data_IF_561484254843
#
_entry.id   IF_561484254843
#
_cell.length_a   1.000
_cell.length_b   1.000
_cell.length_c   1.000
_cell.angle_alpha   90.00
_cell.angle_beta   90.00
_cell.angle_gamma   90.00
#
_symmetry.space_group_name_H-M   'P 1'
#
loop_
_entity.id
_entity.type
_entity.pdbx_description
1 polymer ?
#
# COMPACT_ATOMS: atom_id res chain seq x y z
N UNK A 1 -4.21 -10.63 -51.82
CA UNK A 1 -3.22 -10.60 -50.47
C UNK A 1 -3.58 -9.61 -49.99
N UNK A 2 -4.29 -8.36 -49.92
CA UNK A 2 -4.38 -7.17 -48.94
C UNK A 2 -5.52 -7.77 -47.61
N UNK A 3 -6.19 -8.83 -48.03
CA UNK A 3 -7.42 -9.06 -46.80
C UNK A 3 -6.74 -10.12 -45.73
N UNK A 4 -5.42 -11.15 -46.58
CA UNK A 4 -4.82 -11.71 -45.33
C UNK A 4 -4.23 -11.06 -44.53
N UNK A 5 -3.37 -9.28 -45.22
CA UNK A 5 -2.81 -8.99 -44.50
C UNK A 5 -3.32 -8.12 -42.94
N UNK A 6 -4.63 -7.60 -43.68
CA UNK A 6 -5.67 -7.41 -42.69
C UNK A 6 -5.69 -8.35 -41.15
N UNK A 7 -6.14 -9.29 -41.99
CA UNK A 7 -6.39 -10.95 -40.98
C UNK A 7 -5.32 -11.17 -39.86
N UNK A 8 -4.02 -10.98 -40.33
CA UNK A 8 -2.67 -11.03 -39.75
C UNK A 8 -2.53 -10.03 -38.63
N UNK A 9 -3.05 -9.17 -38.91
CA UNK A 9 -2.52 -7.35 -37.90
C UNK A 9 -3.60 -7.48 -37.21
N UNK A 10 -5.03 -7.85 -37.06
CA UNK A 10 -5.70 -8.35 -36.21
C UNK A 10 -5.68 -9.41 -34.95
N UNK A 11 -5.18 -10.48 -36.14
CA UNK A 11 -4.54 -11.59 -35.29
C UNK A 11 -3.20 -11.35 -34.09
N UNK A 12 -2.46 -10.90 -34.66
CA UNK A 12 -1.26 -10.09 -33.47
C UNK A 12 -1.95 -9.17 -32.60
N UNK A 13 -3.24 -8.36 -33.05
CA UNK A 13 -3.36 -7.39 -32.00
C UNK A 13 -4.34 -8.19 -31.07
N UNK A 14 -4.71 -9.19 -31.10
CA UNK A 14 -5.75 -10.29 -30.28
C UNK A 14 -4.14 -11.06 -29.25
N UNK A 15 -2.50 -11.19 -29.56
CA UNK A 15 -2.04 -11.77 -28.82
C UNK A 15 -1.41 -11.04 -27.73
N UNK A 16 -1.66 -9.73 -27.83
CA UNK A 16 -0.91 -8.50 -26.66
C UNK A 16 -1.90 -8.58 -25.61
N UNK A 17 -2.46 -9.75 -25.20
CA UNK A 17 -3.20 -9.81 -24.28
C UNK A 17 -2.31 -10.32 -23.17
N UNK A 18 -2.19 -9.50 -21.92
CA UNK A 18 -2.15 -9.61 -20.22
C UNK A 18 -0.64 -10.42 -20.08
N UNK A 19 0.30 -9.50 -20.02
CA UNK A 19 1.52 -10.60 -19.47
C UNK A 19 1.80 -9.80 -18.27
N UNK A 20 0.63 -10.34 -16.95
CA UNK A 20 0.14 -9.65 -15.64
C UNK A 20 -0.64 -11.51 -14.79
N UNK A 21 -0.31 -11.41 -13.91
CA UNK A 21 -0.77 -12.62 -12.60
C UNK A 21 -1.62 -11.69 -12.12
N UNK A 22 -3.09 -12.61 -12.30
CA UNK A 22 -4.08 -12.37 -11.20
C UNK A 22 -3.95 -12.90 -9.92
N UNK A 23 -4.29 -11.87 -8.94
CA UNK A 23 -3.92 -12.00 -7.73
C UNK A 23 -5.23 -11.74 -6.79
N UNK A 24 -6.12 -12.32 -5.86
CA UNK A 24 -6.75 -11.96 -4.94
C UNK A 24 -6.45 -10.84 -3.70
N UNK A 25 -6.99 -9.56 -3.46
CA UNK A 25 -6.68 -9.22 -2.36
C UNK A 25 -7.30 -9.71 -1.14
N UNK A 26 -7.01 -10.70 0.12
CA UNK A 26 -7.35 -10.77 1.28
C UNK A 26 -8.59 -10.07 2.01
N UNK A 27 -9.10 -10.47 2.54
CA UNK A 27 -10.88 -10.01 3.30
C UNK A 27 -11.64 -9.46 2.68
N UNK A 28 -11.04 -8.95 1.32
CA UNK A 28 -12.16 -7.64 -0.10
C UNK A 28 -12.39 -9.07 -0.97
N UNK A 29 -11.37 -9.91 -1.40
CA UNK A 29 -11.39 -10.81 -2.28
C UNK A 29 -11.56 -10.23 -3.88
N UNK A 30 -11.24 -9.03 -3.68
CA UNK A 30 -11.09 -8.28 -4.52
C UNK A 30 -9.77 -8.80 -5.86
N UNK A 31 -10.20 -9.21 -7.44
CA UNK A 31 -9.00 -9.12 -8.17
C UNK A 31 -7.78 -8.49 -8.53
N UNK A 32 -7.18 -8.43 -8.78
CA UNK A 32 -6.12 -7.34 -9.27
C UNK A 32 -4.92 -8.18 -10.35
N UNK A 33 -4.82 -7.30 -10.86
CA UNK A 33 -3.85 -7.90 -12.43
C UNK A 33 -2.26 -6.95 -11.96
N UNK A 34 -1.29 -7.94 -11.83
CA UNK A 34 -0.23 -6.79 -11.61
C UNK A 34 1.26 -7.61 -12.36
N UNK A 35 1.52 -6.87 -12.84
CA UNK A 35 2.55 -6.89 -14.28
C UNK A 35 4.34 -6.78 -13.64
N UNK A 36 4.34 -7.15 -12.39
CA UNK A 36 5.34 -6.95 -11.67
C UNK A 36 5.40 -8.44 -10.46
N UNK A 37 6.60 -8.99 -10.51
CA UNK A 37 6.48 -10.09 -9.42
C UNK A 37 6.78 -9.50 -7.90
N UNK A 38 6.33 -10.63 -6.90
CA UNK A 38 6.52 -10.33 -5.79
C UNK A 38 7.95 -9.58 -5.64
N UNK A 39 9.35 -10.68 -5.94
CA UNK A 39 10.89 -10.72 -5.65
C UNK A 39 10.74 -9.22 -6.25
N UNK A 40 10.69 -8.87 -7.70
CA UNK A 40 10.89 -7.30 -8.00
C UNK A 40 10.49 -6.33 -7.20
N UNK A 41 9.34 -6.71 -6.56
CA UNK A 41 9.00 -5.47 -5.62
C UNK A 41 9.47 -5.31 -4.98
N UNK A 42 9.27 -6.65 -3.64
CA UNK A 42 10.36 -6.39 -2.72
C UNK A 42 11.68 -6.09 -2.85
N UNK A 43 12.76 -6.71 -3.60
CA UNK A 43 13.99 -5.99 -3.94
C UNK A 43 13.75 -4.35 -4.13
N UNK A 44 13.44 -3.62 -5.08
CA UNK A 44 13.10 -2.63 -4.97
C UNK A 44 12.63 -1.76 -3.82
N UNK A 45 11.77 -2.28 -3.20
CA UNK A 45 11.13 -1.38 -1.66
C UNK A 45 12.38 -1.85 -0.65
N UNK A 46 13.22 -2.79 -0.63
CA UNK A 46 13.99 -2.91 0.30
C UNK A 46 15.11 -2.03 -0.02
N UNK A 47 15.40 -1.38 -1.13
CA UNK A 47 16.63 -0.48 -1.63
C UNK A 47 16.79 1.03 -1.66
N UNK A 48 14.84 1.28 -1.78
CA UNK A 48 14.74 2.39 -1.24
C UNK A 48 14.47 2.73 0.15
N UNK A 49 13.86 1.32 1.10
CA UNK A 49 13.80 1.78 2.31
C UNK A 49 15.38 2.06 2.60
N UNK A 50 16.27 1.13 2.22
CA UNK A 50 17.76 1.03 2.87
C UNK A 50 18.16 2.69 2.80
N UNK A 51 17.92 3.18 1.37
CA UNK A 51 18.37 4.89 1.01
C UNK A 51 17.85 5.60 2.26
N UNK A 52 16.50 5.12 2.39
CA UNK A 52 15.19 6.21 3.13
C UNK A 52 15.79 6.13 5.05
N UNK A 53 16.28 5.17 5.16
CA UNK A 53 17.33 4.48 6.69
C UNK A 53 18.58 5.62 6.63
N UNK A 54 19.34 5.72 5.54
CA UNK A 54 20.73 5.95 5.92
C UNK A 54 20.37 7.53 6.30
N UNK A 55 19.57 8.39 5.76
CA UNK A 55 19.33 10.05 6.36
C UNK A 55 18.43 10.16 7.48
N UNK A 56 17.24 9.01 7.84
CA UNK A 56 16.29 9.10 8.60
C UNK A 56 16.86 8.97 9.92
N UNK A 57 16.61 10.09 10.92
CA UNK A 57 17.47 10.10 12.15
C UNK A 57 16.56 9.34 13.06
N UNK A 58 16.79 8.37 13.75
CA UNK A 58 15.90 7.24 14.61
C UNK A 58 15.73 8.22 15.67
N UNK A 59 14.09 7.91 16.08
CA UNK A 59 13.87 9.09 17.66
C UNK A 59 14.65 8.14 18.57
N UNK A 60 15.40 9.56 19.55
CA UNK A 60 15.51 8.87 20.74
C UNK A 60 14.63 8.72 22.13
N UNK A 61 13.38 8.72 21.95
CA UNK A 61 12.51 8.78 22.90
C UNK A 61 12.02 7.31 22.68
N UNK A 62 12.63 6.62 24.27
CA UNK A 62 12.48 4.59 23.81
C UNK A 62 11.09 4.66 24.29
N UNK A 63 10.38 5.78 25.05
CA UNK A 63 9.13 4.90 25.00
C UNK A 63 8.12 5.19 24.08
N UNK A 64 8.18 6.40 23.02
CA UNK A 64 7.47 6.33 22.15
C UNK A 64 7.63 5.31 20.92
N UNK A 65 9.16 4.96 20.85
CA UNK A 65 9.62 3.55 20.16
C UNK A 65 9.26 2.34 20.53
N UNK A 66 9.32 2.16 21.71
CA UNK A 66 8.85 1.01 22.64
C UNK A 66 7.11 0.73 22.20
N UNK A 67 6.30 1.45 22.18
CA UNK A 67 5.13 1.95 21.73
C UNK A 67 5.04 1.76 20.13
N UNK A 68 5.18 2.04 19.58
CA UNK A 68 5.21 1.53 18.20
C UNK A 68 5.82 0.19 17.27
N UNK A 69 6.78 0.00 18.10
CA UNK A 69 7.37 -1.53 17.96
C UNK A 69 6.07 -2.40 18.31
N UNK A 70 5.91 -2.02 19.35
CA UNK A 70 4.97 -3.34 20.05
C UNK A 70 3.23 -3.06 19.82
N UNK A 71 2.79 -1.92 18.84
CA UNK A 71 1.64 -1.83 17.91
C UNK A 71 1.85 -2.75 17.41
N UNK A 72 2.93 -2.31 16.58
CA UNK A 72 3.32 -3.18 15.00
C UNK A 72 3.96 -4.17 14.94
N UNK A 73 4.07 -4.96 16.09
CA UNK A 73 4.58 -6.12 16.21
C UNK A 73 3.16 -7.01 16.14
N UNK A 74 2.38 -6.69 17.19
CA UNK A 74 0.93 -7.15 17.14
C UNK A 74 0.19 -7.28 16.46
N UNK A 75 0.22 -6.14 15.57
CA UNK A 75 -0.75 -6.06 14.04
C UNK A 75 0.14 -7.03 13.17
N UNK A 76 1.45 -6.93 12.85
CA UNK A 76 2.37 -7.84 12.76
C UNK A 76 1.74 -9.53 12.66
N UNK A 77 2.23 -9.63 14.28
CA UNK A 77 1.03 -11.49 14.50
C UNK A 77 -0.23 -11.21 14.44
N UNK A 78 -0.79 -10.61 14.25
CA UNK A 78 -2.61 -10.73 13.77
C UNK A 78 -2.34 -11.34 12.28
N UNK A 79 -1.50 -10.16 11.21
CA UNK A 79 -1.75 -10.35 10.31
C UNK A 79 -1.44 -11.83 9.49
N UNK A 80 -0.15 -12.29 9.83
CA UNK A 80 0.51 -13.17 9.99
C UNK A 80 -0.21 -14.59 10.17
N UNK A 81 -0.70 -14.64 11.45
CA UNK A 81 -1.90 -15.98 11.83
C UNK A 81 -2.73 -15.40 10.80
N UNK A 82 -3.51 -14.52 10.60
CA UNK A 82 -4.64 -14.26 9.50
C UNK A 82 -4.23 -15.59 8.26
N UNK A 83 -3.46 -14.96 7.58
CA UNK A 83 -3.03 -15.37 6.44
C UNK A 83 -2.62 -16.90 6.28
N UNK A 84 -2.11 -17.07 7.20
CA UNK A 84 -1.30 -18.26 7.09
C UNK A 84 -2.72 -19.70 7.79
N UNK A 85 -3.83 -18.73 8.49
CA UNK A 85 -5.48 -19.51 8.91
C UNK A 85 -6.41 -19.70 7.21
N UNK A 86 -6.02 -18.84 6.68
CA UNK A 86 -6.87 -18.60 5.28
C UNK A 86 -6.58 -18.89 4.11
N UNK A 87 -5.46 -19.98 3.79
CA UNK A 87 -4.89 -20.14 2.94
C UNK A 87 -3.64 -19.59 1.96
N UNK A 88 -2.90 -18.45 2.50
CA UNK A 88 -2.39 -17.26 2.27
C UNK A 88 -0.82 -17.63 2.98
N UNK A 89 -0.78 -18.99 3.53
CA UNK A 89 0.87 -19.15 4.33
C UNK A 89 1.74 -18.95 3.31
N UNK A 90 2.05 -19.06 1.90
CA UNK A 90 3.41 -18.27 1.24
C UNK A 90 3.27 -16.76 0.93
N UNK A 91 2.56 -16.09 1.36
CA UNK A 91 2.51 -14.65 1.63
C UNK A 91 2.93 -14.30 2.42
N UNK A 92 2.94 -15.18 3.95
CA UNK A 92 4.13 -14.96 4.90
C UNK A 92 5.48 -14.25 4.75
N UNK A 93 5.89 -15.48 3.62
CA UNK A 93 7.38 -15.32 3.29
C UNK A 93 7.97 -14.27 2.43
N UNK A 94 6.90 -13.14 2.14
CA UNK A 94 7.09 -11.90 1.91
C UNK A 94 7.07 -10.64 3.06
N UNK A 95 6.89 -11.03 4.04
CA UNK A 95 6.94 -9.99 5.03
C UNK A 95 8.61 -10.29 5.73
N UNK A 96 9.02 -9.26 6.30
CA UNK A 96 10.57 -9.04 7.16
C UNK A 96 9.88 -8.35 7.81
N UNK A 97 9.04 -7.90 8.82
CA UNK A 97 8.64 -6.57 9.48
C UNK A 97 9.81 -6.14 10.16
N UNK A 98 9.23 -4.58 9.99
CA UNK A 98 10.23 -3.84 10.79
C UNK A 98 10.05 -2.76 11.02
N UNK A 99 10.15 -1.94 12.27
CA UNK A 99 9.13 -0.69 12.85
C UNK A 99 10.61 0.02 13.49
N UNK A 100 10.38 1.43 12.82
CA UNK A 100 10.88 2.32 13.31
C UNK A 100 10.07 3.90 13.26
N UNK A 101 10.71 4.53 14.66
CA UNK A 101 10.21 5.96 14.91
C UNK A 101 11.23 6.67 14.80
N UNK A 102 10.96 7.87 13.64
CA UNK A 102 11.66 8.93 13.32
C UNK A 102 11.65 10.24 13.34
N UNK A 103 12.84 10.80 13.63
CA UNK A 103 12.32 12.36 14.44
C UNK A 103 12.21 13.16 12.95
N UNK A 104 11.05 13.58 13.08
CA UNK A 104 10.16 14.67 11.84
C UNK A 104 9.01 14.75 12.43
N UNK A 105 8.42 16.02 12.20
CA UNK A 105 7.70 16.65 12.58
C UNK A 105 6.55 16.76 11.65
N UNK A 106 6.44 15.81 10.52
CA UNK A 106 5.70 15.59 9.84
C UNK A 106 4.70 14.61 10.43
N UNK A 107 3.32 14.83 10.12
CA UNK A 107 2.50 13.62 10.61
C UNK A 107 2.38 12.80 9.09
N UNK A 108 2.88 11.56 9.45
CA UNK A 108 3.22 10.32 8.54
C UNK A 108 3.22 9.27 9.18
N UNK A 109 2.74 8.36 8.31
CA UNK A 109 3.59 6.84 8.74
C UNK A 109 3.46 6.22 7.41
N UNK A 110 4.03 5.03 7.13
CA UNK A 110 4.44 4.47 5.81
C UNK A 110 4.88 2.95 6.01
N UNK A 111 3.89 2.46 4.88
CA UNK A 111 4.49 1.05 4.61
C UNK A 111 4.90 0.64 3.73
N UNK A 112 6.51 0.17 3.49
CA UNK A 112 6.79 -0.46 2.33
C UNK A 112 6.09 -1.84 1.77
N UNK A 113 6.42 -2.74 0.70
CA UNK A 113 6.51 -4.08 0.23
C UNK A 113 7.41 -4.41 1.13
N UNK A 114 7.19 -5.69 1.75
CA UNK A 114 8.22 -6.49 2.67
C UNK A 114 7.78 -6.30 3.86
N UNK A 115 6.98 -5.17 4.08
CA UNK A 115 6.53 -5.36 5.68
C UNK A 115 7.54 -4.25 6.51
N UNK A 116 8.22 -2.90 5.61
CA UNK A 116 9.13 -2.33 6.66
C UNK A 116 8.40 -0.71 7.04
N UNK A 117 8.48 -0.56 7.91
CA UNK A 117 7.41 0.23 8.10
C UNK A 117 8.28 1.60 9.16
N UNK A 118 7.82 2.49 9.20
CA UNK A 118 8.37 3.84 9.37
C UNK A 118 7.19 4.73 9.83
N UNK A 119 7.73 5.45 11.30
CA UNK A 119 6.37 6.48 12.09
C UNK A 119 7.36 7.49 12.19
N UNK A 120 6.47 8.91 11.79
CA UNK A 120 7.32 10.09 11.85
C UNK A 120 6.93 10.58 13.60
N UNK A 121 7.96 11.43 14.22
CA UNK A 121 7.30 11.74 15.80
C UNK A 121 6.00 12.71 15.33
N UNK A 122 5.67 12.95 14.36
CA UNK A 122 4.92 13.94 14.68
C UNK A 122 3.22 13.65 14.41
N UNK A 123 3.01 12.53 14.21
CA UNK A 123 2.12 11.20 14.14
C UNK A 123 1.33 11.31 15.72
N UNK A 124 2.38 10.74 16.43
CA UNK A 124 2.08 10.67 17.69
C UNK A 124 1.18 11.18 18.06
N UNK A 125 1.22 12.64 18.68
CA UNK A 125 0.20 13.67 19.37
C UNK A 125 -1.28 13.57 18.86
N UNK A 126 -0.95 13.22 17.39
CA UNK A 126 -2.38 12.94 16.61
C UNK A 126 -3.02 11.78 17.11
N UNK A 127 -2.17 11.00 17.18
CA UNK A 127 -2.58 9.78 17.21
C UNK A 127 -2.93 9.29 18.49
N UNK A 128 -2.66 10.09 20.02
CA UNK A 128 -3.37 10.30 21.21
C UNK A 128 -2.63 9.13 22.03
N UNK A 129 -2.61 7.78 21.41
CA UNK A 129 -2.93 6.45 22.08
C UNK A 129 -2.55 5.47 21.21
N UNK A 130 -2.20 3.98 21.58
CA UNK A 130 -2.15 3.14 20.85
C UNK A 130 -3.10 2.48 19.72
N UNK A 131 -4.08 2.67 20.28
CA UNK A 131 -5.67 1.90 19.36
C UNK A 131 -5.28 3.21 18.61
N UNK A 132 -6.14 4.17 18.59
CA UNK A 132 -5.63 5.09 17.09
C UNK A 132 -4.14 4.82 16.34
N UNK A 133 -2.88 4.73 16.94
CA UNK A 133 -1.94 4.61 16.23
C UNK A 133 -2.14 3.19 15.60
N UNK A 134 -2.75 2.11 16.20
CA UNK A 134 -2.94 1.23 15.76
C UNK A 134 -4.12 1.03 13.98
N UNK A 135 -5.17 1.97 13.99
CA UNK A 135 -5.45 1.66 12.72
C UNK A 135 -5.05 2.46 12.01
N UNK A 136 -3.80 3.13 12.01
CA UNK A 136 -2.78 3.89 11.23
C UNK A 136 -1.82 3.00 10.86
N UNK A 137 -1.50 2.34 11.41
CA UNK A 137 -0.23 1.24 10.69
C UNK A 137 -1.01 -0.11 10.22
N UNK A 138 -2.51 -0.14 10.83
CA UNK A 138 -3.06 -1.57 10.56
C UNK A 138 -3.52 -1.34 8.87
N UNK A 139 -4.17 0.30 8.26
CA UNK A 139 -4.09 0.94 7.41
C UNK A 139 -2.91 0.94 6.80
N UNK A 140 -2.14 1.34 7.18
CA UNK A 140 -0.40 0.91 6.35
C UNK A 140 -0.12 -0.53 5.87
N UNK A 141 -0.11 -1.34 6.75
CA UNK A 141 -0.10 -2.76 6.42
C UNK A 141 -1.11 -3.22 5.81
N UNK A 142 -2.38 -2.93 5.58
CA UNK A 142 -3.30 -3.40 4.62
C UNK A 142 -2.64 -2.77 2.69
N UNK A 143 -2.24 -2.24 2.67
CA UNK A 143 -1.91 -1.52 1.75
C UNK A 143 -0.53 -2.06 1.12
N UNK A 144 0.26 -2.94 2.19
CA UNK A 144 1.22 -3.86 1.81
C UNK A 144 0.64 -5.52 1.65
N UNK A 145 -0.35 -5.82 2.07
CA UNK A 145 -0.92 -6.90 2.39
C UNK A 145 -1.79 -7.47 0.98
N UNK A 146 -2.73 -5.78 0.50
CA UNK A 146 -3.33 -5.73 -0.56
C UNK A 146 -2.76 -5.45 -2.10
N UNK A 147 -0.70 -5.21 -1.32
CA UNK A 147 -0.28 -5.02 -2.92
C UNK A 147 -0.30 -3.86 -3.43
N UNK A 148 -1.16 -2.99 -2.91
CA UNK A 148 -1.49 -1.85 -3.39
C UNK A 148 -0.60 -1.01 -4.63
N UNK A 149 0.98 -1.22 -3.73
CA UNK A 149 2.14 -0.69 -4.97
C UNK A 149 2.52 -1.27 -6.29
N UNK A 150 2.87 -2.53 -5.62
CA UNK A 150 2.69 -3.28 -7.24
C UNK A 150 1.92 -3.21 -7.98
N UNK A 151 0.02 -3.17 -7.31
CA UNK A 151 -0.67 -2.94 -8.72
C UNK A 151 -0.50 -1.38 -9.42
N UNK A 152 -0.36 -0.30 -8.24
CA UNK A 152 -0.23 1.16 -8.63
C UNK A 152 0.98 1.00 -10.07
N UNK A 153 2.06 0.25 -9.52
CA UNK A 153 3.15 0.35 -10.46
C UNK A 153 3.31 -0.13 -11.64
N UNK A 154 2.14 -1.79 -11.39
CA UNK A 154 1.45 -2.29 -13.28
C UNK A 154 0.34 -1.26 -13.64
N UNK A 155 -0.19 -0.73 -13.02
CA UNK A 155 -1.23 0.51 -13.98
C UNK A 155 -0.37 1.69 -14.39
N UNK A 156 1.00 1.97 -14.20
CA UNK A 156 1.95 3.27 -14.27
C UNK A 156 2.39 2.52 -15.56
N UNK A 157 2.89 1.33 -15.35
CA UNK A 157 3.42 0.65 -16.29
C UNK A 157 2.44 0.18 -17.77
N UNK A 158 1.30 -0.22 -17.79
CA UNK A 158 -0.08 -0.47 -18.71
C UNK A 158 0.01 1.05 -19.56
N UNK A 159 -0.15 2.23 -18.57
CA UNK A 159 -0.41 3.21 -19.30
C UNK A 159 0.84 3.94 -20.13
N UNK A 160 2.18 3.76 -19.67
CA UNK A 160 3.27 4.13 -20.32
C UNK A 160 3.15 3.27 -21.50
N UNK A 161 3.17 1.74 -21.58
CA UNK A 161 3.22 1.13 -22.58
C UNK A 161 1.75 1.56 -23.80
N UNK A 162 0.96 1.79 -23.11
CA UNK A 162 -0.61 2.33 -24.15
C UNK A 162 0.23 3.43 -24.50
N UNK A 163 0.73 4.29 -24.39
CA UNK A 163 1.18 5.38 -25.05
C UNK A 163 2.82 5.44 -25.66
N UNK A 164 3.58 4.61 -25.52
CA UNK A 164 4.40 3.83 -26.79
C UNK A 164 3.34 2.99 -27.49
N UNK A 165 2.61 2.31 -27.49
CA UNK A 165 1.92 1.61 -28.45
C UNK A 165 0.93 2.40 -29.25
N UNK A 166 0.93 4.04 -28.75
CA UNK A 166 -0.16 4.73 -29.17
C UNK A 166 1.19 5.55 -30.32
N UNK A 167 2.35 5.67 -29.79
CA UNK A 167 2.84 6.45 -30.10
C UNK A 167 4.07 5.41 -31.62
N UNK A 168 3.79 4.25 -31.74
CA UNK A 168 4.44 3.69 -32.16
C UNK A 168 3.93 3.06 -33.50
N UNK A 169 2.30 2.97 -33.59
CA UNK A 169 1.18 2.72 -34.68
C UNK A 169 1.44 4.44 -35.12
N UNK A 170 1.83 5.59 -34.60
CA UNK A 170 1.85 6.89 -34.71
C UNK A 170 3.06 6.91 -36.04
N UNK A 171 4.10 5.97 -35.28
CA UNK A 171 5.45 5.52 -35.78
C UNK A 171 5.39 4.55 -36.58
N UNK A 172 4.55 3.73 -37.21
CA UNK A 172 4.90 2.57 -37.32
C UNK A 172 5.98 2.15 -38.81
N UNK A 173 6.71 2.57 -38.45
CA UNK A 173 7.94 2.14 -39.33
C UNK A 173 9.45 2.55 -38.35
N UNK A 174 9.54 1.25 -37.70
CA UNK A 174 10.69 0.78 -37.72
C UNK A 174 11.46 1.67 -36.23
N UNK A 175 11.12 0.77 -35.19
CA UNK A 175 12.44 0.87 -34.15
C UNK A 175 11.65 -0.59 -33.03
N UNK A 176 13.30 -1.20 -32.47
CA UNK A 176 13.45 -1.89 -32.26
C UNK A 176 12.92 -1.70 -30.24
N UNK A 177 12.47 -2.83 -30.09
CA UNK A 177 12.59 -3.49 -28.82
C UNK A 177 13.57 -2.86 -27.61
N UNK A 178 13.87 -2.45 -27.06
CA UNK A 178 14.62 -2.44 -26.07
C UNK A 178 13.74 -2.75 -25.01
N UNK A 179 13.60 -4.36 -24.09
CA UNK A 179 13.38 -4.76 -22.85
C UNK A 179 13.62 -4.05 -21.95
N UNK A 180 13.33 -2.60 -21.36
CA UNK A 180 13.92 -2.12 -20.20
C UNK A 180 13.64 -2.79 -18.86
N UNK A 181 14.35 -3.11 -18.43
CA UNK A 181 14.30 -3.60 -16.86
C UNK A 181 13.54 -2.76 -15.98
N UNK A 182 12.66 -3.90 -15.15
CA UNK A 182 11.90 -3.14 -14.03
C UNK A 182 12.48 -2.12 -13.24
N UNK A 183 14.20 -2.19 -12.93
CA UNK A 183 14.44 -1.31 -12.45
C UNK A 183 14.60 0.23 -13.23
N UNK A 184 15.04 0.53 -14.93
CA UNK A 184 15.07 1.30 -15.66
C UNK A 184 13.27 1.99 -15.50
N UNK A 185 12.33 1.05 -15.78
CA UNK A 185 11.00 1.44 -15.34
C UNK A 185 10.79 2.34 -14.36
N UNK A 186 10.83 1.64 -13.23
CA UNK A 186 10.65 2.36 -11.95
C UNK A 186 11.68 3.70 -11.66
N UNK A 187 12.64 3.95 -12.08
CA UNK A 187 13.53 5.09 -12.12
C UNK A 187 12.86 5.54 -13.28
N UNK A 188 12.33 5.53 -14.81
CA UNK A 188 11.70 6.49 -15.35
C UNK A 188 10.85 6.97 -15.20
N UNK A 189 9.65 6.35 -14.14
CA UNK A 189 8.32 6.24 -13.51
C UNK A 189 8.65 7.65 -12.33
N UNK A 190 9.88 7.45 -11.77
CA UNK A 190 9.91 8.05 -10.39
C UNK A 190 9.19 7.18 -9.30
N UNK A 191 8.96 6.51 -9.49
CA UNK A 191 8.52 5.89 -8.33
C UNK A 191 8.98 5.33 -7.03
N UNK A 192 8.28 5.85 -6.32
CA UNK A 192 9.16 5.87 -4.97
C UNK A 192 7.67 5.43 -4.27
N UNK A 193 8.02 4.03 -3.22
CA UNK A 193 6.87 3.00 -2.57
C UNK A 193 6.94 3.90 -1.54
N UNK A 194 7.76 4.73 -0.78
CA UNK A 194 7.42 5.49 0.68
C UNK A 194 6.66 6.75 0.81
N UNK A 195 5.87 7.30 -0.70
CA UNK A 195 5.26 8.41 -1.06
C UNK A 195 4.78 8.31 -1.94
N UNK A 196 3.41 7.23 -2.15
CA UNK A 196 2.92 7.33 -2.87
C UNK A 196 1.31 7.29 -2.67
N UNK A 197 0.33 8.15 -3.68
CA UNK A 197 -0.72 8.59 -3.51
C UNK A 197 -2.08 7.38 -4.02
N UNK A 198 -2.82 6.94 -3.07
CA UNK A 198 -3.19 5.69 -3.45
C UNK A 198 -4.65 6.38 -4.10
N UNK A 199 -5.21 5.44 -5.01
CA UNK A 199 -6.74 6.00 -5.95
C UNK A 199 -7.86 5.68 -4.12
N UNK A 200 -8.53 6.27 -4.49
CA UNK A 200 -9.56 6.13 -3.34
C UNK A 200 -10.56 5.10 -3.45
N UNK A 201 -10.35 4.15 -3.85
CA UNK A 201 -10.78 2.63 -4.03
C UNK A 201 -9.35 1.87 -3.16
N UNK A 202 -8.44 2.23 -3.09
CA UNK A 202 -7.03 1.38 -2.43
C UNK A 202 -7.53 2.06 -1.20
N UNK A 203 -7.46 3.38 -0.72
CA UNK A 203 -7.62 3.76 0.41
C UNK A 203 -8.28 3.29 1.52
N UNK A 204 -9.66 3.03 0.38
CA UNK A 204 -11.29 2.54 0.97
C UNK A 204 -11.10 1.20 1.38
N UNK A 205 -10.10 0.49 0.59
CA UNK A 205 -9.77 -0.89 0.90
C UNK A 205 -8.79 -1.56 2.08
N UNK A 206 -7.88 -0.25 2.06
CA UNK A 206 -7.12 -0.51 3.47
C UNK A 206 -7.48 -0.15 4.64
N UNK A 207 -8.35 1.29 4.48
CA UNK A 207 -9.72 0.98 5.90
C UNK A 207 -10.09 0.22 6.24
N UNK A 208 -10.51 -0.57 5.32
CA UNK A 208 -11.38 -2.25 5.43
C UNK A 208 -10.68 -2.69 6.06
N UNK A 209 -9.82 -3.36 5.34
CA UNK A 209 -8.55 -4.24 5.59
C UNK A 209 -8.29 -3.75 7.06
N UNK A 210 -7.55 -2.73 7.38
CA UNK A 210 -7.19 -2.10 8.65
C UNK A 210 -7.41 -2.16 9.97
N UNK A 211 -8.61 -1.34 9.96
CA UNK A 211 -9.92 -1.67 10.85
C UNK A 211 -10.17 -3.29 11.12
N UNK A 212 -10.01 -4.28 10.60
CA UNK A 212 -10.18 -5.52 10.82
C UNK A 212 -8.60 -5.71 11.61
N UNK A 213 -7.81 -5.47 10.88
CA UNK A 213 -6.09 -6.14 11.43
C UNK A 213 -5.82 -5.55 12.77
N UNK A 214 -6.46 -4.13 12.94
CA UNK A 214 -6.76 -3.38 14.21
C UNK A 214 -7.54 -4.31 15.65
N UNK A 215 -8.85 -4.53 14.85
CA UNK A 215 -9.66 -5.70 15.98
C UNK A 215 -8.97 -7.15 16.07
N UNK A 216 -8.07 -7.87 15.40
CA UNK A 216 -7.43 -8.82 15.44
C UNK A 216 -6.21 -8.94 16.17
N UNK A 217 -5.74 -7.58 16.10
CA UNK A 217 -4.32 -7.28 17.30
C UNK A 217 -5.01 -7.07 18.56
N UNK A 218 -5.79 -6.92 18.77
CA UNK A 218 -6.19 -6.61 20.31
C UNK A 218 -6.98 -5.00 20.55
N UNK A 219 -6.80 -4.38 19.72
CA UNK A 219 -7.10 -2.76 19.41
C UNK A 219 -8.40 -2.78 19.18
N UNK A 220 -8.87 -1.49 19.84
CA UNK A 220 -10.66 -1.47 20.09
C UNK A 220 -10.79 -0.76 18.70
N UNK A 221 -11.23 -1.29 17.26
CA UNK A 221 -11.64 -0.58 15.92
C UNK A 221 -12.36 0.76 15.75
N UNK A 222 -13.36 0.89 17.31
CA UNK A 222 -14.44 1.82 17.51
C UNK A 222 -13.65 3.19 17.18
N UNK A 223 -12.33 3.30 17.98
CA UNK A 223 -11.43 4.15 18.06
C UNK A 223 -11.59 5.14 16.55
N UNK A 224 -11.31 3.93 15.13
CA UNK A 224 -11.11 4.53 14.27
C UNK A 224 -12.23 6.09 13.70
N UNK A 225 -13.36 5.81 14.34
CA UNK A 225 -14.67 7.26 13.65
C UNK A 225 -13.81 8.50 14.89
N UNK A 226 -13.27 8.36 15.87
CA UNK A 226 -12.95 9.29 16.48
C UNK A 226 -11.57 9.92 15.99
N UNK A 227 -10.59 8.81 15.61
CA UNK A 227 -9.51 9.44 15.41
C UNK A 227 -9.41 10.22 14.23
N UNK A 228 -10.12 9.56 13.32
CA UNK A 228 -10.67 10.32 11.39
C UNK A 228 -11.42 11.52 11.75
N UNK A 229 -12.20 12.36 12.22
CA UNK A 229 -12.78 13.02 13.10
C UNK A 229 -11.68 14.60 13.49
N UNK A 230 -10.77 13.73 14.46
CA UNK A 230 -9.92 14.54 15.11
C UNK A 230 -8.85 14.81 13.79
N UNK A 231 -8.25 13.51 13.20
CA UNK A 231 -7.90 14.41 11.70
C UNK A 231 -8.76 15.17 10.74
N UNK A 232 -9.40 15.04 10.33
CA UNK A 232 -10.19 15.91 9.44
C UNK A 232 -10.94 17.47 10.22
N UNK A 233 -10.50 17.47 11.51
CA UNK A 233 -10.45 18.73 12.26
C UNK A 233 -9.05 19.76 12.24
N UNK A 234 -8.20 18.49 12.58
CA UNK A 234 -6.79 19.27 12.76
C UNK A 234 -6.20 20.12 11.44
N UNK A 235 -6.57 20.96 10.90
CA UNK A 235 -6.35 21.46 10.04
C UNK A 235 -5.24 22.39 9.91
N UNK A 236 -3.92 21.73 10.32
CA UNK A 236 -2.98 21.92 10.43
C UNK A 236 -2.01 21.93 8.88
N UNK A 237 -1.11 22.62 8.55
CA UNK A 237 -0.12 22.53 7.68
C UNK A 237 0.43 20.58 7.58
N UNK A 238 0.64 20.31 8.82
CA UNK A 238 1.74 19.20 9.12
C UNK A 238 0.52 17.99 8.86
N UNK A 239 -1.00 18.41 8.98
CA UNK A 239 -2.23 17.60 8.90
C UNK A 239 -2.51 17.23 7.88
N UNK A 240 -2.45 18.48 7.05
CA UNK A 240 -2.69 18.46 5.52
C UNK A 240 -1.70 17.69 4.19
N UNK A 241 -0.57 17.47 5.01
CA UNK A 241 0.42 16.42 4.00
C UNK A 241 -0.39 15.36 4.52
N UNK A 242 -0.50 14.63 5.49
CA UNK A 242 -0.93 13.22 5.48
C UNK A 242 -2.44 12.91 4.75
N UNK A 243 -2.92 13.74 4.89
CA UNK A 243 -4.46 13.90 4.21
C UNK A 243 -4.78 14.70 2.76
N UNK A 244 -3.51 14.58 2.29
CA UNK A 244 -3.25 14.99 0.78
C UNK A 244 -2.76 13.22 0.14
N UNK A 245 -2.69 12.31 1.04
CA UNK A 245 -1.80 11.23 0.50
C UNK A 245 -3.16 10.62 0.86
N UNK A 246 -3.84 10.73 2.03
CA UNK A 246 -4.81 9.76 2.94
C UNK A 246 -5.80 10.53 2.77
N UNK A 247 -6.63 10.83 1.97
CA UNK A 247 -7.65 11.27 2.12
C UNK A 247 -8.74 11.41 3.11
N UNK A 248 -9.41 12.28 4.07
CA UNK A 248 -10.17 12.12 4.72
C UNK A 248 -11.86 12.82 4.81
N UNK A 249 -12.73 12.41 4.46
CA UNK A 249 -13.89 12.66 4.24
C UNK A 249 -15.07 12.41 5.19
N UNK A 250 -16.01 13.00 4.57
CA UNK A 250 -17.10 12.54 5.77
C UNK A 250 -17.61 10.87 4.71
N UNK A 251 -17.36 11.10 3.64
CA UNK A 251 -17.62 9.61 2.84
C UNK A 251 -16.93 8.40 3.75
N UNK A 252 -15.11 8.46 3.95
CA UNK A 252 -14.67 7.39 4.74
C UNK A 252 -14.75 7.10 5.85
N UNK A 253 -15.79 8.10 6.71
CA UNK A 253 -15.80 8.06 8.52
C UNK A 253 -17.20 7.25 8.29
N UNK A 254 -18.23 7.24 7.85
CA UNK A 254 -19.48 6.43 6.90
C UNK A 254 -19.11 5.42 6.37
N UNK A 255 -17.95 5.28 5.84
CA UNK A 255 -17.22 3.78 5.19
C UNK A 255 -17.02 2.44 6.79
N UNK A 256 -15.96 3.49 7.34
CA UNK A 256 -15.54 2.83 8.52
C UNK A 256 -16.91 2.69 9.53
N UNK A 257 -17.57 3.00 9.57
CA UNK A 257 -19.07 2.79 10.34
C UNK A 257 -19.81 1.84 9.50
N UNK A 258 -19.47 1.70 8.48
CA UNK A 258 -20.26 0.39 7.67
C UNK A 258 -19.65 -0.87 8.51
N UNK A 259 -18.61 -0.93 8.07
CA UNK A 259 -17.05 -2.21 8.78
C UNK A 259 -17.25 -2.62 9.85
N UNK A 260 -17.88 -1.26 10.79
CA UNK A 260 -17.64 -1.82 12.25
C UNK A 260 -18.26 -3.03 12.94
N UNK A 261 -19.47 -3.09 12.18
CA UNK A 261 -19.80 -4.53 13.06
C UNK A 261 -19.12 -5.86 12.75
N UNK A 262 -18.37 -5.66 11.49
CA UNK A 262 -17.31 -6.80 10.78
C UNK A 262 -16.24 -7.01 11.39
N UNK A 263 -15.57 -5.26 12.09
CA UNK A 263 -14.42 -5.93 12.41
C UNK A 263 -14.42 -6.45 13.85
N UNK A 264 -15.74 -5.72 14.44
CA UNK A 264 -16.29 -5.89 15.97
C UNK A 264 -15.92 -7.26 16.39
N UNK A 265 -17.02 -8.51 14.66
CA UNK A 265 -16.55 -9.50 15.34
C UNK A 265 -14.88 -10.89 15.09
N UNK A 266 -13.91 -9.81 15.36
CA UNK A 266 -12.27 -9.82 14.87
C UNK A 266 -12.26 -9.51 16.59
N UNK A 267 -12.25 -8.60 17.33
CA UNK A 267 -12.30 -8.03 18.10
C UNK A 267 -12.08 -8.76 19.79
N UNK A 268 -11.51 -9.08 19.97
CA UNK A 268 -11.64 -9.77 21.85
C UNK A 268 -11.50 -8.77 22.76
N UNK A 269 -12.29 -8.35 23.34
CA UNK A 269 -11.84 -7.46 24.66
C UNK A 269 -11.27 -8.70 25.40
N UNK A 270 -10.17 -7.64 25.50
CA UNK A 270 -9.66 -8.87 26.90
C UNK A 270 -9.86 -8.19 28.17
#
# INVERSE_FOLDING_TARGET
MKKIRIILVSMAAMLMVSCGTTSTVPITGRQQTLMVSDGEVLSLAKQQYQEFMKTAKASTNATNTAMVKRVGQKLATAVTNYLKNNGLASEVNNFAWEFNLVQDKQVNAWCMPGGKIVVYEGLLPVTQNEASLAIVLGHEIAHAVAKHSAEQLSTQMRQQQGLQIGTAIAGALGMGQNTQSIVQTVAALNFNFGNLKYSRNHESEADHMGLIFAAMAGYDPQVAISFWQRMSSASTSQTAEFLSDHPSDATRIKQIQGWMPEALKYYKKK
#
